data_IF_024873869015
#
_entry.id   IF_024873869015
#
_cell.length_a   1.000
_cell.length_b   1.000
_cell.length_c   1.000
_cell.angle_alpha   90.00
_cell.angle_beta   90.00
_cell.angle_gamma   90.00
#
_symmetry.space_group_name_H-M   'P 1'
#
loop_
_entity.id
_entity.type
_entity.pdbx_description
1 polymer ?
#
# COMPACT_ATOMS: atom_id res chain seq x y z
N UNK A 1 5.57 5.76 1.29
CA UNK A 1 6.25 4.74 0.53
C UNK A 1 7.23 5.87 -0.89
N UNK A 2 8.62 4.99 -0.80
CA UNK A 2 9.75 5.77 -1.70
C UNK A 2 9.53 7.07 -1.86
N UNK A 3 9.32 8.10 -0.86
CA UNK A 3 9.70 9.25 -0.52
C UNK A 3 10.75 9.94 -0.88
N UNK A 4 11.86 9.12 -0.13
CA UNK A 4 13.34 9.54 -0.37
C UNK A 4 13.91 9.40 -1.97
N UNK A 5 13.73 8.15 -2.69
CA UNK A 5 13.95 8.11 -4.70
C UNK A 5 13.29 8.53 -5.09
N UNK A 6 11.91 9.07 -5.24
CA UNK A 6 11.26 10.05 -5.50
C UNK A 6 11.39 11.02 -6.16
N UNK A 7 11.59 11.98 -4.91
CA UNK A 7 12.56 13.42 -4.47
C UNK A 7 13.87 13.56 -5.23
N UNK A 8 14.36 11.84 -5.15
CA UNK A 8 16.11 12.27 -5.99
C UNK A 8 15.69 12.14 -7.48
N UNK A 9 15.35 11.31 -7.65
CA UNK A 9 14.45 10.58 -9.24
C UNK A 9 13.79 12.20 -9.78
N UNK A 10 13.01 12.62 -9.04
CA UNK A 10 12.24 14.18 -9.78
C UNK A 10 13.79 15.02 -9.70
N UNK A 11 14.12 15.28 -8.77
CA UNK A 11 15.41 15.98 -9.23
C UNK A 11 16.22 15.42 -10.47
N UNK A 12 17.35 15.07 -10.46
CA UNK A 12 17.38 14.64 -11.62
C UNK A 12 16.92 14.59 -12.95
N UNK A 13 15.49 14.51 -12.91
CA UNK A 13 14.75 14.29 -14.23
C UNK A 13 14.47 15.64 -14.56
N UNK A 14 13.94 16.65 -13.59
CA UNK A 14 13.66 18.16 -13.38
C UNK A 14 14.33 19.05 -14.37
N UNK A 15 16.09 18.75 -14.53
CA UNK A 15 17.24 19.50 -15.34
C UNK A 15 16.30 18.88 -16.66
N UNK A 16 15.79 17.72 -17.11
CA UNK A 16 15.48 17.56 -18.57
C UNK A 16 14.14 18.01 -18.85
N UNK A 17 13.35 18.39 -17.80
CA UNK A 17 11.91 18.80 -18.36
C UNK A 17 11.79 20.62 -18.90
N UNK A 18 13.23 21.30 -18.13
CA UNK A 18 13.18 22.79 -18.55
C UNK A 18 13.81 22.96 -19.82
N UNK A 19 14.16 21.93 -20.46
CA UNK A 19 15.13 22.21 -21.62
C UNK A 19 14.40 21.96 -23.08
N UNK A 20 13.77 22.88 -24.01
CA UNK A 20 13.73 22.30 -25.36
C UNK A 20 14.37 21.95 -26.26
N UNK A 21 15.97 21.78 -25.89
CA UNK A 21 16.75 21.00 -26.47
C UNK A 21 17.45 20.13 -25.29
N UNK A 22 17.72 18.92 -25.76
CA UNK A 22 18.32 18.15 -24.91
C UNK A 22 19.67 17.59 -25.26
N UNK A 23 20.92 17.64 -25.08
CA UNK A 23 22.21 17.57 -25.31
C UNK A 23 22.39 15.50 -25.21
N UNK A 24 23.45 14.70 -25.73
CA UNK A 24 23.81 13.72 -25.25
C UNK A 24 24.40 13.63 -23.77
N UNK A 25 25.05 14.79 -23.56
CA UNK A 25 25.75 15.40 -22.58
C UNK A 25 24.89 15.68 -21.15
N UNK A 26 23.86 16.06 -21.39
CA UNK A 26 22.88 16.26 -20.33
C UNK A 26 21.97 14.79 -19.98
N UNK A 27 21.59 14.03 -21.02
CA UNK A 27 20.85 12.60 -20.93
C UNK A 27 22.05 12.46 -20.17
N UNK A 28 23.85 12.03 -20.64
CA UNK A 28 24.57 11.23 -19.81
C UNK A 28 24.57 11.52 -18.45
N UNK A 29 24.70 12.95 -17.71
CA UNK A 29 24.71 13.84 -16.85
C UNK A 29 23.39 13.16 -15.61
N UNK A 30 22.34 13.21 -16.33
CA UNK A 30 20.93 12.72 -15.80
C UNK A 30 20.67 11.59 -15.37
N UNK A 31 21.42 10.51 -16.14
CA UNK A 31 21.66 8.64 -16.17
C UNK A 31 22.15 8.90 -15.13
N UNK A 32 23.43 9.55 -14.76
CA UNK A 32 24.39 9.37 -13.99
C UNK A 32 23.82 9.92 -12.37
N UNK A 33 23.21 10.76 -12.29
CA UNK A 33 22.50 11.32 -11.26
C UNK A 33 21.30 10.11 -10.64
N UNK A 34 20.35 9.75 -11.69
CA UNK A 34 19.78 7.98 -12.10
C UNK A 34 20.24 7.26 -11.23
N UNK A 35 21.20 7.09 -11.54
CA UNK A 35 21.76 5.51 -10.86
C UNK A 35 22.41 6.25 -9.91
N UNK A 36 22.48 7.10 -9.16
CA UNK A 36 23.07 7.20 -7.89
C UNK A 36 21.76 7.33 -6.97
N UNK A 37 20.58 7.90 -7.32
CA UNK A 37 19.27 7.79 -6.72
C UNK A 37 19.13 6.19 -6.70
N UNK A 38 18.78 5.26 -7.96
CA UNK A 38 18.79 4.03 -7.28
C UNK A 38 20.14 3.21 -6.22
N UNK A 39 21.14 3.69 -7.09
CA UNK A 39 22.04 2.92 -5.36
C UNK A 39 22.06 3.59 -3.73
N UNK A 40 21.39 4.98 -4.00
CA UNK A 40 21.11 5.74 -2.54
C UNK A 40 19.73 4.65 -2.00
N UNK A 41 18.81 4.30 -2.94
CA UNK A 41 17.27 3.59 -2.86
C UNK A 41 18.22 2.09 -2.84
N UNK A 42 19.31 1.50 -2.08
CA UNK A 42 19.94 -0.03 -1.93
C UNK A 42 19.74 -0.59 -3.00
N UNK A 43 19.28 -0.06 -4.15
CA UNK A 43 19.04 -1.16 -5.67
C UNK A 43 20.35 -1.64 -5.97
N UNK A 44 21.14 -2.86 -6.09
CA UNK A 44 21.92 -3.30 -6.53
C UNK A 44 22.97 -2.24 -7.74
N UNK A 45 23.95 -2.59 -7.74
CA UNK A 45 24.96 -1.32 -8.28
C UNK A 45 24.45 -2.34 -9.58
N UNK A 46 25.09 -3.50 -10.22
CA UNK A 46 24.72 -3.98 -11.56
C UNK A 46 23.04 -3.73 -11.99
N UNK A 47 22.31 -4.11 -11.58
CA UNK A 47 20.63 -3.44 -11.82
C UNK A 47 20.84 -2.17 -12.29
N UNK A 48 21.67 -1.19 -11.40
CA UNK A 48 21.23 0.19 -11.42
C UNK A 48 21.93 0.30 -12.26
N UNK A 49 23.04 0.02 -13.10
CA UNK A 49 23.77 0.23 -14.15
C UNK A 49 23.14 -0.41 -15.16
N UNK A 50 22.65 -1.88 -15.52
CA UNK A 50 21.87 -1.86 -16.90
C UNK A 50 20.58 -1.25 -16.88
N UNK A 51 19.84 -0.90 -16.18
CA UNK A 51 19.03 -0.24 -16.35
C UNK A 51 18.92 1.32 -16.91
N UNK A 52 20.19 1.95 -16.06
CA UNK A 52 20.75 3.64 -17.16
C UNK A 52 21.31 3.03 -17.92
N UNK A 53 22.20 2.21 -18.90
CA UNK A 53 22.25 1.66 -20.01
C UNK A 53 20.94 1.74 -21.15
N UNK A 54 20.30 0.45 -20.46
CA UNK A 54 18.57 1.20 -21.52
C UNK A 54 17.96 1.89 -21.35
N UNK A 55 18.35 2.60 -20.60
CA UNK A 55 17.66 3.49 -20.86
C UNK A 55 18.13 4.83 -21.80
N UNK A 56 19.51 4.87 -21.60
CA UNK A 56 20.48 5.39 -22.65
C UNK A 56 20.45 4.83 -24.60
N UNK A 57 20.14 3.63 -24.13
CA UNK A 57 19.91 3.20 -25.60
C UNK A 57 18.49 3.38 -26.37
N UNK A 58 17.86 3.41 -25.20
CA UNK A 58 16.31 3.61 -25.94
C UNK A 58 15.94 5.08 -26.16
N UNK A 59 16.96 6.15 -25.64
CA UNK A 59 16.57 7.18 -25.76
C UNK A 59 17.68 8.00 -27.08
N UNK A 60 18.39 7.16 -27.25
CA UNK A 60 18.89 7.44 -28.71
C UNK A 60 18.23 6.81 -29.78
N UNK A 61 17.64 5.99 -29.54
CA UNK A 61 17.42 5.36 -30.16
C UNK A 61 15.78 5.72 -30.66
N UNK A 62 15.48 6.08 -29.69
CA UNK A 62 13.88 7.52 -30.36
C UNK A 62 14.42 8.45 -30.39
N UNK A 63 15.52 8.99 -30.67
CA UNK A 63 15.56 10.43 -31.16
C UNK A 63 15.46 11.60 -30.21
N UNK A 64 15.31 11.82 -28.90
CA UNK A 64 15.30 12.43 -27.66
C UNK A 64 15.77 13.47 -28.22
N UNK A 65 16.65 13.51 -28.76
CA UNK A 65 17.58 14.87 -28.89
C UNK A 65 16.79 15.42 -29.78
N UNK A 66 15.83 15.21 -30.75
CA UNK A 66 15.37 15.84 -31.82
C UNK A 66 13.61 15.93 -31.73
N UNK A 67 13.08 14.84 -30.44
CA UNK A 67 11.57 15.88 -29.82
C UNK A 67 11.76 17.43 -29.59
N UNK A 68 9.97 17.52 -29.88
CA UNK A 68 9.85 18.42 -29.68
C UNK A 68 9.67 18.72 -28.06
N UNK A 69 9.48 17.53 -27.43
CA UNK A 69 9.20 17.59 -25.93
C UNK A 69 9.78 16.35 -25.68
N UNK A 70 11.65 16.48 -25.29
CA UNK A 70 12.32 15.93 -24.95
C UNK A 70 12.37 15.46 -23.22
N UNK A 71 12.06 16.23 -22.64
CA UNK A 71 12.06 15.53 -21.52
C UNK A 71 10.75 15.08 -20.93
N UNK A 72 9.53 14.85 -21.51
CA UNK A 72 8.88 14.63 -21.49
C UNK A 72 8.88 13.01 -22.16
N UNK A 73 9.30 12.76 -23.18
CA UNK A 73 9.87 11.49 -23.75
C UNK A 73 11.08 10.74 -23.07
N UNK A 74 12.53 11.03 -22.38
CA UNK A 74 12.69 11.07 -21.13
C UNK A 74 12.03 10.16 -20.05
N UNK A 75 10.94 11.05 -19.40
CA UNK A 75 10.51 10.39 -17.86
C UNK A 75 9.32 9.32 -18.52
N UNK A 76 9.48 8.92 -19.86
CA UNK A 76 8.25 7.89 -20.21
C UNK A 76 9.13 6.50 -20.57
N UNK A 77 10.50 6.96 -21.18
CA UNK A 77 11.59 5.53 -21.23
C UNK A 77 12.03 5.40 -19.60
N UNK A 78 12.20 6.23 -18.77
CA UNK A 78 12.49 5.88 -17.40
C UNK A 78 11.11 4.72 -17.07
N UNK A 79 9.71 5.44 -16.86
CA UNK A 79 8.48 4.76 -16.63
C UNK A 79 8.84 3.46 -17.07
N UNK A 80 8.80 3.16 -18.20
CA UNK A 80 8.55 2.18 -19.04
C UNK A 80 9.66 1.00 -18.26
N UNK A 81 11.16 1.66 -18.37
CA UNK A 81 12.28 0.66 -18.13
C UNK A 81 11.81 0.39 -16.64
N UNK A 82 11.17 1.42 -15.52
CA UNK A 82 11.40 1.01 -14.51
C UNK A 82 9.62 -0.32 -14.18
N UNK A 83 9.20 -0.25 -15.15
CA UNK A 83 7.92 -0.99 -15.05
C UNK A 83 8.36 -2.44 -15.29
N UNK A 84 9.28 -2.36 -16.62
CA UNK A 84 9.57 -3.53 -17.10
C UNK A 84 10.85 -4.07 -15.77
N UNK A 85 11.49 -3.62 -15.35
CA UNK A 85 12.07 -4.01 -14.33
C UNK A 85 12.09 -4.40 -13.16
N UNK A 86 10.48 -3.91 -12.66
CA UNK A 86 9.29 -4.10 -11.51
C UNK A 86 8.28 -5.63 -12.23
N UNK A 87 8.99 -6.23 -13.47
CA UNK A 87 8.26 -7.36 -13.65
C UNK A 87 6.99 -7.27 -14.88
N UNK A 88 6.87 -5.69 -15.50
CA UNK A 88 6.37 -5.45 -16.46
C UNK A 88 4.71 -5.86 -15.85
N UNK A 89 4.23 -6.66 -16.23
CA UNK A 89 2.51 -7.20 -15.74
C UNK A 89 2.05 -7.98 -14.67
N UNK A 90 1.11 -7.52 -14.51
CA UNK A 90 0.29 -8.17 -13.08
C UNK A 90 0.35 -9.16 -12.99
N UNK A 91 0.73 -10.11 -11.99
CA UNK A 91 0.42 -11.87 -12.10
C UNK A 91 -0.36 -12.09 -11.08
N UNK A 92 -1.19 -12.45 -11.03
CA UNK A 92 -2.33 -13.11 -10.33
C UNK A 92 -2.09 -14.00 -9.53
N UNK A 93 -2.70 -14.18 -8.21
CA UNK A 93 -2.34 -15.33 -7.41
C UNK A 93 -3.28 -16.90 -8.31
N UNK A 94 -2.30 -18.12 -8.13
CA UNK A 94 -3.45 -18.93 -8.30
C UNK A 94 -4.30 -19.65 -7.29
N UNK A 95 -5.64 -19.62 -7.44
CA UNK A 95 -6.36 -20.35 -6.64
C UNK A 95 -7.43 -20.95 -7.64
N UNK A 96 -7.14 -21.58 -8.32
CA UNK A 96 -7.65 -22.10 -9.60
C UNK A 96 -8.26 -23.61 -9.29
N UNK A 97 -7.41 -24.64 -7.91
CA UNK A 97 -8.12 -25.51 -7.58
C UNK A 97 -8.84 -25.89 -6.02
N UNK A 98 -9.10 -26.63 -5.59
CA UNK A 98 -10.43 -26.69 -4.92
C UNK A 98 -10.20 -28.12 -3.77
N UNK A 99 -9.20 -27.38 -2.58
CA UNK A 99 -8.91 -26.80 -2.17
C UNK A 99 -7.63 -26.03 -2.48
N UNK A 100 -7.49 -24.57 -3.36
CA UNK A 100 -6.09 -24.17 -3.67
C UNK A 100 -5.24 -24.16 -1.95
N UNK A 101 -3.86 -24.95 -2.76
CA UNK A 101 -3.27 -24.52 -1.44
C UNK A 101 -1.87 -23.40 -1.43
N UNK A 102 -1.95 -22.38 -0.60
CA UNK A 102 -1.00 -21.50 -0.36
C UNK A 102 0.17 -21.71 0.54
N UNK A 103 1.15 -22.00 0.36
CA UNK A 103 2.09 -21.79 1.33
C UNK A 103 3.35 -20.83 1.63
N UNK A 104 3.04 -20.09 3.18
CA UNK A 104 3.64 -18.96 3.10
C UNK A 104 5.12 -19.24 4.45
N UNK A 105 6.14 -18.90 3.52
CA UNK A 105 7.51 -18.60 3.80
C UNK A 105 7.90 -18.02 3.52
N UNK A 106 9.36 -16.87 4.81
CA UNK A 106 10.24 -16.32 4.61
C UNK A 106 10.70 -16.31 5.85
N UNK A 107 11.49 -15.28 6.03
CA UNK A 107 12.50 -15.36 7.49
C UNK A 107 10.87 -14.89 9.19
N UNK A 108 11.74 -15.01 10.12
CA UNK A 108 11.24 -14.18 11.38
C UNK A 108 11.08 -12.66 11.26
N UNK A 109 9.40 -12.71 11.78
CA UNK A 109 9.29 -10.94 11.38
C UNK A 109 9.49 -10.38 10.36
N UNK A 110 9.32 -11.17 9.37
CA UNK A 110 8.67 -10.45 7.65
C UNK A 110 7.20 -10.22 7.69
N UNK A 111 6.78 -10.85 8.77
CA UNK A 111 5.05 -10.27 8.57
C UNK A 111 4.35 -11.63 8.04
N UNK A 112 5.08 -12.59 8.26
CA UNK A 112 3.38 -13.92 7.70
C UNK A 112 2.27 -14.44 7.79
N UNK A 113 2.53 -14.19 9.21
CA UNK A 113 1.44 -15.01 9.84
C UNK A 113 0.18 -13.53 9.80
N UNK A 114 0.98 -12.14 9.46
CA UNK A 114 -0.26 -11.24 9.75
C UNK A 114 -0.25 -11.11 8.10
N UNK A 115 0.23 -11.05 7.19
CA UNK A 115 0.16 -11.51 5.77
C UNK A 115 -0.40 -12.16 5.31
N UNK A 116 -0.86 -13.93 6.39
CA UNK A 116 -1.96 -14.89 6.02
C UNK A 116 -3.09 -14.42 6.09
N UNK A 117 -3.35 -13.60 7.28
CA UNK A 117 -4.35 -12.95 7.73
C UNK A 117 -5.24 -11.92 6.69
N UNK A 118 -4.23 -10.94 5.99
CA UNK A 118 -4.73 -10.08 5.36
C UNK A 118 -4.69 -10.54 3.88
N UNK A 119 -3.88 -11.60 3.32
CA UNK A 119 -4.46 -12.76 2.20
C UNK A 119 -5.76 -13.51 2.60
N UNK A 120 -5.93 -14.07 3.48
CA UNK A 120 -7.34 -14.62 3.67
C UNK A 120 -8.41 -13.66 3.47
N UNK A 121 -8.22 -12.42 4.07
CA UNK A 121 -9.13 -11.20 4.09
C UNK A 121 -9.73 -11.15 2.79
N UNK A 122 -8.29 -10.80 1.77
CA UNK A 122 -8.28 -10.63 0.60
C UNK A 122 -9.29 -11.28 -0.41
N UNK A 123 -8.80 -12.97 0.07
CA UNK A 123 -9.51 -14.14 -1.09
C UNK A 123 -11.06 -13.80 -0.41
N UNK A 124 -11.11 -13.87 0.42
CA UNK A 124 -12.90 -13.68 1.01
C UNK A 124 -13.53 -12.65 0.58
N UNK A 125 -13.02 -11.68 0.52
CA UNK A 125 -13.65 -10.47 0.33
C UNK A 125 -13.98 -9.57 -0.96
N UNK A 126 -12.65 -10.11 -2.13
CA UNK A 126 -12.20 -9.20 -3.20
C UNK A 126 -12.58 -10.51 -4.33
N UNK A 127 -12.26 -12.36 -3.92
CA UNK A 127 -12.03 -13.48 -4.53
C UNK A 127 -13.40 -14.35 -4.87
N UNK A 128 -14.52 -13.84 -3.08
CA UNK A 128 -15.50 -14.73 -2.71
C UNK A 128 -14.72 -16.45 -2.38
N UNK A 129 -13.56 -16.60 -2.00
CA UNK A 129 -13.17 -17.66 -1.66
C UNK A 129 -13.70 -17.75 -0.32
N UNK A 130 -13.55 -19.16 0.39
CA UNK A 130 -13.26 -19.46 1.65
C UNK A 130 -12.46 -20.26 2.23
N UNK A 131 -11.06 -19.26 3.02
CA UNK A 131 -10.24 -19.91 3.38
C UNK A 131 -10.19 -20.27 4.91
N UNK A 132 -9.36 -21.29 5.09
CA UNK A 132 -8.83 -21.93 6.06
C UNK A 132 -7.12 -21.72 6.23
N UNK A 133 -7.00 -21.12 7.50
CA UNK A 133 -5.68 -20.89 7.88
C UNK A 133 -5.12 -21.89 8.16
N UNK A 134 -4.08 -22.17 8.50
CA UNK A 134 -3.29 -23.57 8.97
C UNK A 134 -1.69 -23.46 9.62
N UNK A 135 -2.05 -23.16 11.01
CA UNK A 135 -0.67 -22.74 12.26
C UNK A 135 0.52 -24.50 12.13
N UNK A 136 1.22 -23.89 11.17
CA UNK A 136 2.63 -24.74 11.23
C UNK A 136 3.70 -24.30 12.08
N UNK A 137 3.74 -23.03 12.83
CA UNK A 137 4.92 -22.90 13.40
C UNK A 137 4.47 -23.05 14.51
N UNK A 138 5.49 -24.53 14.64
CA UNK A 138 5.28 -25.55 15.79
C UNK A 138 6.20 -25.52 16.97
N UNK A 139 7.26 -24.13 16.69
CA UNK A 139 8.28 -24.03 17.42
C UNK A 139 8.01 -22.59 18.63
N UNK A 140 6.67 -21.91 18.28
CA UNK A 140 6.53 -21.26 18.88
C UNK A 140 4.53 -20.97 19.15
N UNK A 141 4.24 -21.05 20.63
CA UNK A 141 3.31 -21.61 20.93
C UNK A 141 2.15 -19.80 20.55
N UNK A 142 2.99 -18.86 20.89
CA UNK A 142 2.13 -17.69 20.60
C UNK A 142 1.94 -17.21 19.33
N UNK A 143 2.82 -17.86 18.19
CA UNK A 143 2.59 -17.52 16.58
C UNK A 143 1.58 -18.85 16.70
N UNK A 144 0.64 -19.89 17.25
CA UNK A 144 -0.33 -20.36 16.82
C UNK A 144 -1.39 -18.84 17.36
N UNK A 145 -1.15 -18.82 18.72
CA UNK A 145 -2.50 -18.02 19.33
C UNK A 145 -2.31 -16.60 18.39
N UNK A 146 -1.06 -15.97 17.76
CA UNK A 146 -1.38 -14.83 16.67
C UNK A 146 -1.78 -15.46 15.52
N UNK A 147 -2.35 -16.18 14.97
CA UNK A 147 -2.57 -17.06 13.94
C UNK A 147 -3.99 -16.78 14.64
N UNK A 148 -4.26 -17.29 15.97
CA UNK A 148 -5.86 -17.14 16.06
C UNK A 148 -7.02 -15.96 16.08
N UNK A 149 -6.06 -15.47 17.03
CA UNK A 149 -6.46 -13.95 16.72
C UNK A 149 -6.34 -13.70 15.55
N UNK A 150 -5.27 -13.18 14.90
CA UNK A 150 -5.60 -12.55 13.56
C UNK A 150 -7.11 -13.46 12.53
N UNK A 151 -6.96 -15.00 12.57
CA UNK A 151 -8.14 -15.56 11.75
C UNK A 151 -10.01 -14.53 12.37
N UNK A 152 -9.79 -14.53 13.60
CA UNK A 152 -10.62 -14.01 14.46
C UNK A 152 -11.44 -12.67 13.72
N UNK A 153 -10.05 -11.86 13.82
CA UNK A 153 -10.09 -10.19 13.52
C UNK A 153 -11.06 -10.46 12.00
N UNK A 154 -10.48 -11.46 10.83
CA UNK A 154 -10.73 -11.76 9.86
C UNK A 154 -11.94 -12.26 9.31
N UNK A 155 -12.52 -12.75 10.57
CA UNK A 155 -13.77 -14.00 10.36
C UNK A 155 -13.09 -15.33 9.35
N UNK A 156 -12.45 -15.84 9.67
CA UNK A 156 -11.71 -16.83 8.79
C UNK A 156 -11.27 -17.69 10.04
N UNK A 157 -11.59 -19.31 9.70
CA UNK A 157 -11.14 -20.22 10.52
C UNK A 157 -9.62 -20.54 10.43
N UNK A 158 -9.03 -21.18 11.50
CA UNK A 158 -7.70 -21.76 11.75
C UNK A 158 -8.00 -22.88 12.24
N UNK A 159 -7.03 -23.96 11.49
CA UNK A 159 -6.63 -25.42 11.85
C UNK A 159 -5.15 -25.04 12.93
N UNK A 160 -4.68 -25.36 14.29
CA UNK A 160 -4.07 -25.89 14.47
C UNK A 160 -4.00 -27.19 15.30
N UNK A 161 -3.29 -27.90 15.54
CA UNK A 161 -3.05 -29.11 16.66
C UNK A 161 -1.81 -28.78 17.66
N UNK A 162 -1.79 -28.31 18.52
CA UNK A 162 -0.46 -27.79 19.22
C UNK A 162 -0.30 -29.17 19.90
N UNK A 163 -0.73 -30.40 19.87
CA UNK A 163 -0.11 -31.90 20.68
C UNK A 163 1.20 -32.04 19.69
N UNK A 164 0.98 -31.63 18.23
CA UNK A 164 1.78 -32.38 17.02
C UNK A 164 3.45 -30.98 16.95
N UNK A 165 4.41 -31.76 16.71
CA UNK A 165 5.57 -30.81 16.82
C UNK A 165 5.68 -31.11 15.53
N UNK A 166 4.69 -32.25 14.53
CA UNK A 166 5.31 -32.88 12.92
C UNK A 166 4.57 -31.47 11.97
N UNK A 167 5.29 -30.34 11.37
CA UNK A 167 4.64 -29.29 10.52
C UNK A 167 3.96 -30.20 9.46
N UNK A 168 4.60 -31.26 8.96
CA UNK A 168 4.07 -31.56 7.38
C UNK A 168 2.82 -32.26 7.86
N UNK A 169 2.46 -33.26 9.35
CA UNK A 169 1.46 -33.59 9.33
C UNK A 169 0.68 -32.95 9.59
N UNK A 170 0.56 -31.43 10.35
CA UNK A 170 -0.81 -30.55 10.76
C UNK A 170 -0.66 -30.01 9.65
N UNK A 171 -0.24 -29.66 8.24
CA UNK A 171 -0.41 -29.05 7.42
C UNK A 171 -1.02 -29.84 6.52
N UNK A 172 -0.93 -31.35 6.07
CA UNK A 172 -1.50 -32.23 5.43
C UNK A 172 -3.15 -32.58 6.19
N UNK A 173 -3.45 -32.59 7.63
CA UNK A 173 -4.40 -32.93 8.50
C UNK A 173 -4.77 -31.15 8.16
N UNK A 174 -4.40 -29.87 8.56
CA UNK A 174 -5.51 -29.28 7.86
C UNK A 174 -6.09 -29.29 6.10
N UNK A 175 -5.30 -29.37 5.37
CA UNK A 175 -5.98 -29.48 3.90
C UNK A 175 -6.77 -30.92 3.98
N UNK A 176 -7.11 -31.26 4.88
CA UNK A 176 -7.99 -32.30 5.05
C UNK A 176 -9.32 -31.69 5.54
N UNK A 177 -8.95 -31.24 6.50
CA UNK A 177 -10.08 -30.46 7.38
C UNK A 177 -10.49 -29.28 6.71
N UNK A 178 -9.98 -28.44 5.52
CA UNK A 178 -10.45 -27.69 4.71
C UNK A 178 -11.26 -28.47 3.83
N UNK A 179 -11.39 -29.57 3.65
CA UNK A 179 -11.82 -30.69 2.22
C UNK A 179 -13.36 -30.81 3.35
N UNK A 180 -13.24 -31.35 4.56
CA UNK A 180 -14.04 -31.57 5.49
C UNK A 180 -15.28 -30.17 5.78
N UNK A 181 -14.48 -29.14 5.44
CA UNK A 181 -15.36 -27.93 5.62
C UNK A 181 -15.99 -27.44 4.35
N UNK A 182 -15.79 -27.98 3.52
CA UNK A 182 -15.56 -27.11 1.75
C UNK A 182 -14.99 -25.92 1.81
N UNK A 183 -13.76 -25.78 2.63
CA UNK A 183 -13.29 -24.52 2.36
C UNK A 183 -12.70 -25.09 0.92
N UNK A 184 -12.79 -23.63 0.18
CA UNK A 184 -11.81 -23.73 -1.34
C UNK A 184 -10.19 -22.82 -1.37
N UNK A 185 -9.82 -22.23 -0.45
CA UNK A 185 -8.97 -22.32 0.26
C UNK A 185 -8.09 -22.55 1.06
N UNK A 186 -6.34 -23.45 1.39
CA UNK A 186 -5.99 -23.21 2.10
C UNK A 186 -4.72 -22.47 2.38
N UNK A 187 -4.44 -21.48 3.69
CA UNK A 187 -3.26 -20.89 3.68
C UNK A 187 -2.64 -21.31 4.69
N UNK A 188 -1.41 -21.68 4.55
CA UNK A 188 -0.22 -22.41 5.38
C UNK A 188 0.61 -21.65 5.77
N UNK A 189 0.31 -21.24 7.39
CA UNK A 189 1.40 -20.35 7.71
C UNK A 189 2.24 -21.04 8.36
N UNK A 190 3.60 -20.70 8.10
CA UNK A 190 4.83 -21.60 8.18
C UNK A 190 6.44 -20.66 9.25
N UNK A 191 6.77 -21.68 10.33
CA UNK A 191 7.62 -20.94 10.85
C UNK A 191 8.89 -20.14 10.07
N UNK A 192 8.94 -19.48 11.15
CA UNK A 192 10.41 -18.30 10.51
C UNK A 192 11.80 -18.28 11.41
N UNK A 193 12.80 -17.99 11.43
CA UNK A 193 13.59 -18.03 11.65
C UNK A 193 14.50 -16.60 11.68
N UNK A 194 15.75 -16.76 12.00
CA UNK A 194 16.18 -15.19 12.01
C UNK A 194 17.00 -15.30 11.37
N UNK A 195 17.92 -15.94 10.69
CA UNK A 195 18.35 -16.42 9.78
C UNK A 195 18.11 -17.42 8.69
N UNK A 196 18.79 -17.56 7.38
CA UNK A 196 18.38 -18.74 6.37
C UNK A 196 20.12 -19.78 7.25
N UNK A 197 18.79 -21.19 7.73
CA UNK A 197 19.36 -22.20 8.01
C UNK A 197 19.65 -23.30 7.48
N UNK A 198 20.34 -24.23 7.39
CA UNK A 198 19.62 -26.00 6.37
C UNK A 198 18.48 -26.34 7.52
N UNK A 199 18.20 -26.45 8.84
CA UNK A 199 17.60 -27.13 9.23
C UNK A 199 15.76 -26.32 8.99
N UNK A 200 15.74 -24.80 9.06
CA UNK A 200 15.01 -24.28 8.10
C UNK A 200 14.34 -24.67 6.94
N UNK A 201 15.68 -24.25 6.10
CA UNK A 201 15.12 -24.91 4.91
C UNK A 201 14.74 -26.27 4.38
N UNK A 202 15.45 -27.20 4.88
CA UNK A 202 14.82 -28.96 5.10
C UNK A 202 13.51 -28.76 5.40
N UNK A 203 12.96 -28.00 6.50
CA UNK A 203 11.76 -28.31 7.16
C UNK A 203 10.43 -27.65 5.81
N UNK A 204 11.00 -26.33 5.55
CA UNK A 204 10.08 -26.00 4.28
C UNK A 204 10.21 -26.67 3.12
N UNK A 205 11.21 -27.20 2.67
CA UNK A 205 11.10 -27.98 1.37
C UNK A 205 10.58 -29.03 1.55
N UNK A 206 10.51 -29.88 2.88
CA UNK A 206 9.87 -31.10 3.44
C UNK A 206 8.00 -31.08 3.16
N UNK A 207 8.03 -29.69 4.05
CA UNK A 207 6.31 -29.26 3.54
C UNK A 207 6.28 -29.52 2.55
N UNK A 208 6.57 -28.24 1.47
CA UNK A 208 6.60 -27.67 0.20
C UNK A 208 6.42 -29.26 -0.62
N UNK A 209 6.93 -30.20 -0.09
CA UNK A 209 7.07 -31.17 -1.20
C UNK A 209 6.18 -32.60 -0.84
N UNK A 210 5.40 -32.65 0.45
CA UNK A 210 4.72 -33.26 1.00
C UNK A 210 3.05 -32.33 0.58
N UNK A 211 3.27 -31.25 0.20
CA UNK A 211 1.59 -30.83 0.52
C UNK A 211 1.42 -30.28 -1.66
N UNK A 212 2.35 -30.21 -2.06
CA UNK A 212 2.64 -29.81 -3.33
C UNK A 212 1.65 -28.36 -3.83
N UNK A 213 2.22 -27.68 -3.13
CA UNK A 213 0.92 -25.95 -3.19
C UNK A 213 0.89 -25.75 -4.31
N UNK A 214 -0.30 -25.28 -4.98
CA UNK A 214 -0.57 -24.53 -5.98
C UNK A 214 -0.13 -23.23 -5.88
N UNK A 215 0.40 -22.53 -5.09
CA UNK A 215 1.30 -21.14 -4.83
C UNK A 215 1.87 -21.31 -3.59
N UNK A 216 3.25 -20.78 -3.86
CA UNK A 216 3.95 -21.08 -2.60
C UNK A 216 4.90 -19.37 -2.89
N UNK A 217 4.39 -18.89 -1.72
CA UNK A 217 4.78 -17.01 -1.50
C UNK A 217 5.84 -16.57 -0.71
N UNK A 218 6.72 -16.32 -1.04
CA UNK A 218 7.85 -15.57 -0.42
C UNK A 218 7.43 -14.91 0.08
N UNK A 219 7.77 -14.34 1.45
CA UNK A 219 7.27 -12.68 2.69
C UNK A 219 8.55 -12.08 3.23
N UNK A 220 8.64 -11.10 2.35
CA UNK A 220 10.06 -10.31 2.93
C UNK A 220 9.46 -9.18 2.91
N UNK A 221 10.25 -8.54 4.25
CA UNK A 221 10.27 -7.21 4.69
C UNK A 221 10.83 -6.29 3.74
N UNK A 222 10.11 -5.42 3.39
CA UNK A 222 10.84 -4.18 2.26
C UNK A 222 11.91 -3.62 2.66
N UNK A 223 11.48 -3.15 4.05
CA UNK A 223 12.60 -2.34 4.51
C UNK A 223 13.87 -2.73 4.70
N UNK A 224 14.21 -4.31 4.75
CA UNK A 224 15.78 -4.98 4.87
C UNK A 224 16.41 -4.68 3.45
N UNK A 225 16.20 -4.00 2.90
CA UNK A 225 16.55 -3.35 1.36
C UNK A 225 17.09 -4.36 0.85
N UNK A 226 18.62 -4.51 0.70
CA UNK A 226 19.38 -5.47 -0.06
C UNK A 226 19.23 -6.70 0.19
N UNK A 227 19.13 -6.86 2.09
CA UNK A 227 19.08 -8.09 2.66
C UNK A 227 17.89 -8.88 2.20
N UNK A 228 16.55 -8.16 1.82
CA UNK A 228 15.37 -8.54 1.16
C UNK A 228 15.76 -9.38 0.01
N UNK A 229 16.78 -8.73 -0.99
CA UNK A 229 17.07 -9.58 -1.98
C UNK A 229 17.87 -10.95 -2.03
N UNK A 230 18.56 -10.98 -1.19
CA UNK A 230 19.24 -12.08 -0.84
C UNK A 230 18.76 -12.83 -0.04
N UNK A 231 18.00 -13.39 0.74
CA UNK A 231 17.53 -13.37 1.21
C UNK A 231 16.17 -14.44 0.09
N UNK A 232 15.50 -13.34 -0.84
CA UNK A 232 14.82 -13.93 -1.80
C UNK A 232 15.39 -15.26 -2.72
N UNK A 233 16.62 -14.82 -2.82
CA UNK A 233 17.57 -15.64 -4.18
C UNK A 233 17.92 -17.05 -3.32
N UNK A 234 18.26 -16.98 -1.69
CA UNK A 234 18.06 -18.15 -0.77
C UNK A 234 17.09 -19.31 -0.79
N UNK A 235 16.27 -18.35 -0.84
CA UNK A 235 14.98 -19.16 -0.17
C UNK A 235 14.38 -19.89 -1.89
N UNK A 236 14.44 -18.77 -3.30
CA UNK A 236 14.33 -19.38 -4.46
C UNK A 236 15.23 -20.57 -5.17
N UNK A 237 16.53 -20.87 -4.50
CA UNK A 237 17.47 -21.75 -5.06
C UNK A 237 16.47 -23.28 -4.47
N UNK A 238 15.93 -22.93 -3.29
CA UNK A 238 15.56 -23.98 -3.20
C UNK A 238 14.11 -24.84 -2.96
N UNK A 239 13.40 -23.56 -3.03
CA UNK A 239 11.90 -24.13 -2.85
C UNK A 239 11.39 -23.22 -4.34
N UNK A 240 11.84 -22.46 -5.11
CA UNK A 240 11.29 -22.43 -6.50
C UNK A 240 9.73 -21.91 -6.30
N UNK A 241 9.87 -20.59 -5.62
CA UNK A 241 8.74 -20.13 -5.42
C UNK A 241 7.72 -19.61 -6.29
N UNK A 242 6.58 -19.39 -5.89
CA UNK A 242 5.93 -18.77 -7.56
C UNK A 242 5.98 -17.15 -7.45
N UNK A 243 5.75 -16.59 -6.32
CA UNK A 243 5.61 -14.90 -6.01
C UNK A 243 6.41 -14.56 -5.18
N UNK A 244 6.39 -13.12 -4.45
CA UNK A 244 7.00 -12.62 -3.33
C UNK A 244 5.75 -11.58 -3.13
N UNK A 245 6.18 -11.54 -1.69
CA UNK A 245 5.23 -10.40 -1.12
C UNK A 245 6.10 -9.50 -0.28
N UNK A 246 5.75 -8.43 -0.28
CA UNK A 246 6.37 -6.86 0.15
C UNK A 246 5.67 -6.51 1.46
N UNK A 247 6.31 -6.41 2.77
CA UNK A 247 5.32 -6.42 3.75
C UNK A 247 6.46 -4.67 4.36
N UNK A 248 5.59 -4.25 5.02
CA UNK A 248 6.08 -3.03 5.49
C UNK A 248 6.31 -1.66 4.75
N UNK A 249 6.08 -2.19 3.81
CA UNK A 249 6.47 -1.22 2.39
C UNK A 249 5.47 0.36 2.58
N UNK A 250 4.76 0.84 3.43
CA UNK A 250 4.32 2.09 4.42
C UNK A 250 5.39 2.82 5.01
N UNK A 251 6.59 1.99 5.49
CA UNK A 251 7.61 2.35 6.16
C UNK A 251 8.72 2.77 5.16
N UNK A 252 8.72 1.71 3.75
CA UNK A 252 10.21 2.22 3.05
C UNK A 252 9.80 2.94 2.10
N UNK A 253 10.90 4.14 2.49
CA UNK A 253 10.80 4.94 2.06
C UNK A 253 12.15 5.23 0.81
N UNK A 254 12.78 4.15 0.59
CA UNK A 254 14.51 3.50 -0.43
C UNK A 254 13.39 3.14 -1.60
N UNK A 255 13.35 1.88 -1.40
CA UNK A 255 11.90 1.11 -2.31
C UNK A 255 13.25 0.02 -3.16
N UNK A 256 14.31 -0.49 -2.55
CA UNK A 256 15.50 -0.96 -3.63
C UNK A 256 15.03 -2.36 -3.45
N UNK A 257 14.44 -3.11 -2.41
CA UNK A 257 13.93 -3.94 -2.56
C UNK A 257 12.70 -4.50 -3.54
N UNK A 258 11.75 -3.24 -3.98
CA UNK A 258 10.83 -3.82 -4.84
C UNK A 258 11.39 -3.98 -6.61
N UNK A 259 12.37 -2.76 -6.23
CA UNK A 259 13.00 -2.20 -7.89
C UNK A 259 14.11 -4.20 -7.98
N UNK A 260 14.19 -4.45 -6.81
CA UNK A 260 15.99 -5.31 -6.98
C UNK A 260 15.08 -6.64 -7.27
N UNK A 261 14.07 -7.13 -6.62
CA UNK A 261 14.03 -8.71 -6.22
C UNK A 261 13.72 -9.31 -7.53
N UNK A 262 12.90 -8.98 -8.32
CA UNK A 262 12.54 -9.46 -9.65
C UNK A 262 13.41 -9.76 -10.46
N UNK A 263 14.20 -8.88 -10.24
CA UNK A 263 15.50 -8.81 -11.38
C UNK A 263 16.63 -9.98 -10.82
N UNK A 264 16.80 -10.75 -9.85
CA UNK A 264 17.52 -11.25 -8.83
C UNK A 264 16.88 -12.57 -8.45
N UNK A 265 15.84 -12.66 -8.57
CA UNK A 265 14.94 -14.39 -8.51
C UNK A 265 14.12 -14.35 -9.40
N UNK A 266 13.76 -13.49 -10.36
CA UNK A 266 13.00 -13.35 -11.72
C UNK A 266 11.79 -14.44 -11.36
N UNK A 267 11.27 -14.03 -10.45
CA UNK A 267 9.67 -13.97 -9.33
C UNK A 267 9.05 -12.93 -9.38
N UNK A 268 7.73 -13.00 -9.55
CA UNK A 268 6.86 -11.60 -9.80
C UNK A 268 6.80 -11.25 -8.39
N UNK A 269 6.40 -10.28 -7.85
CA UNK A 269 5.66 -9.48 -6.82
C UNK A 269 4.29 -9.73 -7.04
N UNK A 270 3.56 -10.51 -6.48
CA UNK A 270 2.04 -10.55 -6.43
C UNK A 270 1.78 -9.10 -5.87
N UNK A 271 2.06 -8.80 -4.11
CA UNK A 271 1.25 -8.40 -3.06
C UNK A 271 2.17 -7.41 -2.59
N UNK A 272 1.71 -6.47 -1.86
CA UNK A 272 2.51 -5.50 -1.23
C UNK A 272 1.16 -5.83 0.31
N UNK A 273 2.03 -5.22 1.66
CA UNK A 273 1.59 -4.35 2.66
C UNK A 273 1.88 -3.53 3.08
N UNK A 274 0.47 -2.37 3.27
CA UNK A 274 0.67 -1.21 2.99
C UNK A 274 0.19 -0.36 4.52
N UNK A 275 0.62 -1.02 5.21
CA UNK A 275 -0.14 -1.16 6.90
C UNK A 275 -0.18 -2.15 7.70
N UNK A 276 -0.59 -2.04 8.82
CA UNK A 276 -0.84 -2.55 10.17
C UNK A 276 -2.52 -3.07 10.14
N UNK A 277 -3.48 -2.74 9.33
CA UNK A 277 -4.67 -3.20 9.05
C UNK A 277 -5.14 -4.58 8.43
N UNK A 278 -6.05 -5.18 8.73
CA UNK A 278 -6.09 -6.23 7.88
C UNK A 278 -6.69 -6.22 5.83
N UNK A 279 -6.68 -5.14 6.11
CA UNK A 279 -7.45 -4.01 4.43
C UNK A 279 -6.27 -3.73 3.98
N UNK A 280 -4.83 -3.90 4.91
CA UNK A 280 -3.72 -2.81 4.66
C UNK A 280 -3.04 -3.94 3.15
N UNK A 281 -3.61 -4.42 2.48
CA UNK A 281 -3.14 -5.25 1.42
C UNK A 281 -3.31 -4.54 -0.68
N UNK A 282 -2.10 -4.64 -1.14
CA UNK A 282 -2.91 -4.35 -2.70
C UNK A 282 -2.24 -5.18 -3.12
N UNK A 283 -2.24 -5.73 -4.53
CA UNK A 283 -1.69 -6.51 -6.09
C UNK A 283 -0.19 -5.53 -6.19
N UNK A 284 -0.13 -5.88 -6.46
CA UNK A 284 1.37 -5.38 -7.20
C UNK A 284 1.37 -5.27 -7.83
N UNK A 285 0.87 -3.47 -8.59
CA UNK A 285 0.97 -3.45 -10.41
C UNK A 285 2.06 -2.38 -10.60
N UNK A 286 3.11 -3.43 -11.50
CA UNK A 286 4.41 -2.83 -11.92
C UNK A 286 4.67 -1.40 -11.98
N UNK A 287 3.78 -0.67 -13.29
CA UNK A 287 3.29 0.38 -14.08
C UNK A 287 2.95 1.58 -12.41
N UNK A 288 2.21 1.30 -11.63
CA UNK A 288 1.36 2.18 -10.38
C UNK A 288 2.52 2.35 -10.00
N UNK A 289 3.43 1.40 -9.45
CA UNK A 289 4.49 1.42 -8.47
C UNK A 289 5.47 2.24 -9.48
N UNK A 290 5.64 2.54 -10.37
CA UNK A 290 6.63 3.05 -11.58
C UNK A 290 6.38 4.90 -11.42
N UNK A 291 4.93 4.75 -11.43
CA UNK A 291 4.48 6.20 -11.90
C UNK A 291 4.57 6.91 -9.96
N UNK A 292 4.16 6.03 -9.11
CA UNK A 292 4.13 6.15 -7.62
C UNK A 292 6.11 7.31 -7.04
N UNK A 293 7.21 6.30 -8.07
CA UNK A 293 8.40 6.23 -7.88
C UNK A 293 9.04 7.17 -8.27
N UNK A 294 8.48 7.64 -9.67
CA UNK A 294 8.46 8.79 -10.40
C UNK A 294 7.86 10.59 -9.44
N UNK A 295 6.49 9.96 -8.83
CA UNK A 295 6.29 11.62 -8.50
C UNK A 295 4.96 12.10 -9.17
N UNK A 296 4.42 10.73 -10.12
CA UNK A 296 3.47 11.08 -10.63
C UNK A 296 2.39 10.74 -10.08
N UNK A 297 1.77 10.02 -8.68
CA UNK A 297 1.13 9.37 -8.55
C UNK A 297 0.73 8.24 -8.50
N UNK A 298 -0.32 8.01 -8.17
CA UNK A 298 -1.62 6.70 -8.61
C UNK A 298 -3.25 7.20 -8.44
N UNK A 299 -3.74 7.67 -9.36
CA UNK A 299 -5.31 8.48 -9.04
C UNK A 299 -5.72 7.19 -9.44
N UNK A 300 -4.95 6.02 -10.13
CA UNK A 300 -6.14 4.75 -10.12
C UNK A 300 -6.31 4.03 -9.13
N UNK A 301 -5.04 4.25 -8.46
CA UNK A 301 -5.48 3.34 -7.25
C UNK A 301 -6.43 3.97 -6.33
N UNK A 302 -6.22 5.30 -6.10
CA UNK A 302 -6.77 6.10 -5.41
C UNK A 302 -8.46 5.91 -5.44
N UNK A 303 -8.91 6.53 -7.01
CA UNK A 303 -10.32 5.71 -7.36
C UNK A 303 -10.73 4.72 -7.12
N UNK A 304 -10.07 3.55 -7.15
CA UNK A 304 -10.50 2.09 -6.67
C UNK A 304 -10.79 2.27 -5.14
N UNK A 305 -9.70 2.58 -4.46
CA UNK A 305 -9.99 2.63 -3.01
C UNK A 305 -11.39 3.56 -2.52
N UNK A 306 -11.80 4.61 -3.25
CA UNK A 306 -12.78 5.44 -3.13
C UNK A 306 -14.03 4.94 -3.60
N UNK A 307 -13.87 4.19 -4.84
CA UNK A 307 -15.28 3.12 -5.08
C UNK A 307 -15.31 2.17 -3.93
N UNK A 308 -14.35 1.62 -3.89
CA UNK A 308 -14.58 0.48 -2.41
C UNK A 308 -15.35 0.72 -1.34
N UNK A 309 -14.94 1.83 -0.99
CA UNK A 309 -15.83 2.58 0.40
C UNK A 309 -16.61 3.21 0.34
N UNK A 310 -17.20 3.68 -1.23
CA UNK A 310 -18.43 4.52 -1.47
C UNK A 310 -19.30 4.11 -1.42
N UNK A 311 -20.36 4.18 -0.49
CA UNK A 311 -21.81 4.22 -0.27
C UNK A 311 -22.43 4.93 -0.54
N UNK A 312 -22.81 4.29 -1.92
CA UNK A 312 -23.86 5.51 -2.56
C UNK A 312 -25.38 5.69 -2.27
N UNK A 313 -25.84 4.73 -1.19
CA UNK A 313 -26.91 5.71 -0.32
C UNK A 313 -26.83 6.58 0.35
N UNK A 314 -25.46 6.42 1.05
CA UNK A 314 -25.01 7.65 2.51
C UNK A 314 -24.29 9.00 1.57
N UNK A 315 -24.02 8.70 0.38
CA UNK A 315 -23.76 10.03 -0.45
C UNK A 315 -24.74 10.47 -0.84
N UNK A 316 -25.62 9.63 -1.00
CA UNK A 316 -27.42 10.50 -1.50
C UNK A 316 -27.77 10.96 -0.39
N UNK A 317 -27.55 10.60 0.66
CA UNK A 317 -28.15 10.99 1.85
C UNK A 317 -27.31 12.55 2.21
N UNK A 318 -26.32 12.30 2.19
CA UNK A 318 -25.33 13.52 2.36
C UNK A 318 -25.55 14.72 1.33
N UNK A 319 -25.59 14.33 0.27
CA UNK A 319 -25.90 15.42 -0.75
C UNK A 319 -27.39 16.09 -0.50
N UNK A 320 -28.62 15.29 0.08
CA UNK A 320 -29.51 15.77 -0.02
C UNK A 320 -29.34 16.89 1.39
N UNK A 321 -28.80 16.62 2.34
CA UNK A 321 -28.56 17.19 3.48
C UNK A 321 -28.19 18.69 3.16
N UNK A 322 -26.74 18.68 2.64
CA UNK A 322 -25.71 19.83 1.87
C UNK A 322 -26.99 20.98 1.44
N UNK A 323 -28.29 19.86 -0.01
CA UNK A 323 -29.13 20.91 -0.46
C UNK A 323 -29.94 21.93 0.34
N UNK A 324 -30.18 21.03 1.67
CA UNK A 324 -31.23 21.82 2.40
C UNK A 324 -30.50 22.59 3.78
N UNK A 325 -29.20 23.03 3.53
CA UNK A 325 -28.03 23.77 4.45
C UNK A 325 -28.21 22.22 5.66
N UNK A 326 -28.57 20.97 5.93
CA UNK A 326 -29.14 20.55 7.14
C UNK A 326 -27.42 19.37 7.57
N UNK A 327 -26.43 19.98 6.74
CA UNK A 327 -25.30 19.43 6.94
C UNK A 327 -24.32 19.33 8.54
N UNK A 328 -23.89 18.75 8.96
CA UNK A 328 -23.23 18.68 10.34
C UNK A 328 -22.71 17.98 10.62
N UNK A 329 -21.94 18.14 12.37
CA UNK A 329 -20.75 17.52 12.54
C UNK A 329 -20.98 16.15 12.65
N UNK A 330 -22.04 15.38 12.79
CA UNK A 330 -22.24 13.87 12.97
C UNK A 330 -22.09 13.31 10.77
N UNK A 331 -22.22 13.83 10.01
CA UNK A 331 -22.30 13.70 8.78
C UNK A 331 -20.64 14.26 8.51
N UNK A 332 -20.09 15.13 9.24
CA UNK A 332 -19.03 15.97 8.65
C UNK A 332 -17.72 13.79 9.86
N UNK A 333 -18.55 13.77 10.84
CA UNK A 333 -17.39 12.63 11.40
C UNK A 333 -17.33 11.40 10.67
N UNK A 334 -18.58 11.17 9.83
CA UNK A 334 -18.86 10.33 9.15
C UNK A 334 -18.08 10.20 7.95
N UNK A 335 -17.44 11.28 7.17
CA UNK A 335 -16.75 11.65 6.05
C UNK A 335 -15.48 11.64 6.56
N UNK A 336 -15.23 11.91 7.53
CA UNK A 336 -13.90 11.38 8.31
C UNK A 336 -13.52 10.16 8.37
N UNK A 337 -14.39 9.32 9.14
CA UNK A 337 -14.31 7.86 9.10
C UNK A 337 -14.40 6.79 7.79
N UNK A 338 -15.04 7.30 6.70
CA UNK A 338 -14.70 6.91 5.38
C UNK A 338 -13.47 7.09 4.79
N UNK A 339 -12.73 8.23 5.16
CA UNK A 339 -11.54 8.63 4.84
C UNK A 339 -10.28 7.88 5.27
N UNK A 340 -10.59 7.47 6.87
CA UNK A 340 -9.69 6.52 7.17
C UNK A 340 -9.97 4.93 7.00
N UNK A 341 -11.29 5.04 6.50
CA UNK A 341 -11.17 3.40 5.99
C UNK A 341 -10.63 3.03 4.53
N UNK A 342 -10.04 4.09 3.53
CA UNK A 342 -9.44 4.23 2.59
C UNK A 342 -8.13 3.50 2.56
N UNK A 343 -7.55 3.82 4.30
CA UNK A 343 -6.32 3.86 4.43
C UNK A 343 -5.40 4.96 5.37
N UNK A 344 -3.68 4.57 5.43
CA UNK A 344 -2.99 6.18 5.78
C UNK A 344 -3.14 6.83 5.36
N UNK A 345 -3.56 8.89 5.46
CA UNK A 345 -3.62 9.75 4.65
C UNK A 345 -2.58 10.04 4.40
N UNK A 346 -1.20 10.14 5.02
CA UNK A 346 0.21 9.86 3.94
C UNK A 346 0.02 9.55 3.18
N UNK A 347 -0.45 7.66 2.97
CA UNK A 347 -0.22 7.42 1.19
C UNK A 347 -1.34 8.07 0.75
N UNK A 348 -2.50 7.89 0.42
CA UNK A 348 -3.04 8.42 -0.01
C UNK A 348 -3.15 9.94 -0.55
N UNK A 349 -2.55 10.57 0.08
CA UNK A 349 -2.31 12.40 -0.48
C UNK A 349 -0.70 11.60 -1.21
N UNK A 350 0.39 10.97 -1.47
CA UNK A 350 1.20 10.21 -1.63
C UNK A 350 0.43 9.75 -3.03
N UNK A 351 -0.71 9.42 -3.67
CA UNK A 351 -1.51 9.20 -4.70
C UNK A 351 -1.78 10.03 -5.45
N UNK A 352 -1.65 11.56 -4.61
CA UNK A 352 -2.34 12.71 -5.83
C UNK A 352 -1.21 13.60 -6.38
N UNK A 353 -1.14 13.35 -7.88
CA UNK A 353 0.06 13.68 -8.59
C UNK A 353 0.02 15.48 -7.79
N UNK A 354 1.47 15.67 -7.79
CA UNK A 354 2.06 16.92 -6.76
C UNK A 354 1.66 16.80 -5.57
N UNK A 355 0.92 16.80 -4.65
CA UNK A 355 0.62 16.72 -3.50
C UNK A 355 1.73 16.64 -2.24
N UNK A 356 2.56 16.10 -2.71
CA UNK A 356 3.75 15.31 -1.89
C UNK A 356 4.54 16.69 -1.65
N UNK A 357 4.63 17.28 -2.53
CA UNK A 357 5.31 18.86 -2.59
C UNK A 357 4.60 20.05 -1.96
N UNK A 358 3.40 19.83 -2.17
CA UNK A 358 2.59 20.76 -0.85
C UNK A 358 2.36 20.43 0.45
N UNK A 359 2.97 18.98 1.06
CA UNK A 359 2.59 18.78 2.27
C UNK A 359 3.91 18.90 2.96
N UNK A 360 5.10 19.14 2.68
CA UNK A 360 6.19 18.99 3.34
C UNK A 360 6.45 19.34 4.77
N UNK A 361 5.34 20.48 4.74
CA UNK A 361 5.16 21.19 6.38
C UNK A 361 3.79 21.10 6.63
N UNK A 362 3.06 20.43 6.60
CA UNK A 362 1.97 19.67 7.24
C UNK A 362 2.05 18.18 7.65
N UNK A 363 2.68 17.95 9.12
CA UNK A 363 2.45 17.23 9.96
C UNK A 363 0.88 16.42 9.69
N UNK A 364 0.10 15.94 8.91
CA UNK A 364 -0.78 15.07 9.38
C UNK A 364 -0.77 13.41 10.17
N UNK A 365 -0.89 13.90 11.03
CA UNK A 365 -0.65 12.69 12.24
C UNK A 365 -2.11 12.50 12.34
N UNK A 366 -2.12 10.88 12.73
CA UNK A 366 -3.65 9.80 12.79
C UNK A 366 -3.89 10.25 14.39
N UNK A 367 -2.92 11.11 15.12
CA UNK A 367 -3.72 11.61 16.35
C UNK A 367 -4.92 12.92 16.20
N UNK A 368 -4.41 13.87 15.03
CA UNK A 368 -5.40 15.45 14.34
C UNK A 368 -6.54 14.63 14.58
N UNK A 369 -6.92 13.62 14.25
CA UNK A 369 -8.56 12.80 13.75
C UNK A 369 -9.00 12.28 15.12
N UNK A 370 -7.91 12.00 16.07
CA UNK A 370 -8.41 11.29 17.38
C UNK A 370 -9.04 12.76 17.69
N UNK A 371 -8.57 14.15 17.95
CA UNK A 371 -8.90 15.59 18.67
C UNK A 371 -9.67 15.81 17.93
N UNK A 372 -9.90 15.83 16.51
CA UNK A 372 -11.49 15.85 16.03
C UNK A 372 -12.01 15.46 16.29
N UNK A 373 -12.47 13.54 16.63
CA UNK A 373 -13.43 12.81 17.29
C UNK A 373 -13.71 13.03 18.81
N UNK A 374 -12.87 13.43 19.21
CA UNK A 374 -13.11 13.57 20.84
C UNK A 374 -13.79 15.06 20.68
N UNK A 375 -13.66 15.80 19.82
CA UNK A 375 -14.15 17.47 20.35
C UNK A 375 -15.90 17.55 19.54
N UNK A 376 -16.14 16.17 18.66
CA UNK A 376 -17.38 16.28 18.08
C UNK A 376 -18.06 15.26 19.37
N UNK A 377 -17.43 14.17 20.09
CA UNK A 377 -18.14 13.52 20.99
C UNK A 377 -18.72 14.45 21.86
N UNK A 378 -17.85 15.63 22.49
CA UNK A 378 -17.70 16.13 23.87
C UNK A 378 -18.97 17.52 23.35
N UNK A 379 -19.60 17.20 22.12
CA UNK A 379 -20.84 18.07 21.63
C UNK A 379 -22.14 17.07 22.04
N UNK A 380 -23.23 17.98 22.38
CA UNK A 380 -24.72 17.48 22.40
C UNK A 380 -24.99 16.86 21.40
N UNK A 381 -26.20 16.06 20.70
CA UNK A 381 -26.45 16.18 19.34
C UNK A 381 -27.12 17.43 18.90
N UNK A 382 -27.87 18.17 19.91
CA UNK A 382 -28.24 19.56 19.10
C UNK A 382 -27.14 20.04 18.48
N UNK A 383 -25.46 20.33 19.35
CA UNK A 383 -25.12 21.45 18.87
C UNK A 383 -24.23 20.43 17.48
N UNK A 384 -24.62 19.12 17.70
CA UNK A 384 -23.69 18.46 16.11
C UNK A 384 -24.43 18.87 15.43
N UNK A 385 -25.67 18.83 15.08
CA UNK A 385 -26.67 18.81 13.93
C UNK A 385 -27.06 20.07 13.86
N UNK A 386 -26.64 21.35 14.70
CA UNK A 386 -26.81 22.63 14.15
C UNK A 386 -25.86 23.73 14.89
N UNK A 387 -24.26 23.72 14.16
CA UNK A 387 -23.36 24.09 14.51
C UNK A 387 -23.39 25.70 15.07
N UNK A 388 -24.69 26.43 14.36
CA UNK A 388 -24.63 27.54 14.67
C UNK A 388 -24.71 27.81 16.34
N UNK A 389 -25.46 26.83 17.15
CA UNK A 389 -25.63 27.24 18.31
C UNK A 389 -24.03 27.68 19.16
N UNK A 390 -23.23 26.80 18.96
CA UNK A 390 -21.73 27.25 19.58
C UNK A 390 -21.15 28.55 20.16
N UNK A 391 -21.76 29.01 20.51
CA UNK A 391 -21.06 30.08 21.41
C UNK A 391 -19.96 29.98 22.03
N UNK A 392 -19.13 31.19 22.88
CA UNK A 392 -17.78 31.01 23.51
C UNK A 392 -18.10 29.76 24.79
N UNK A 393 -18.91 30.34 25.25
CA UNK A 393 -19.10 29.16 26.69
C UNK A 393 -19.49 27.58 26.20
N UNK A 394 -19.90 27.41 25.51
CA UNK A 394 -19.88 26.24 25.03
C UNK A 394 -18.84 25.35 24.18
N UNK A 395 -18.03 26.21 23.75
CA UNK A 395 -16.68 25.84 23.04
C UNK A 395 -15.81 25.64 23.91
N UNK A 396 -15.85 26.48 25.31
CA UNK A 396 -14.83 26.14 26.52
C UNK A 396 -15.06 24.95 26.87
N UNK A 397 -16.85 24.58 27.02
CA UNK A 397 -16.87 23.17 27.70
C UNK A 397 -16.69 22.16 26.82
N UNK A 398 -17.28 22.17 25.76
CA UNK A 398 -16.41 21.23 24.61
C UNK A 398 -14.97 21.00 25.03
N UNK A 399 -13.96 22.13 24.82
CA UNK A 399 -12.69 22.09 25.09
C UNK A 399 -12.00 21.46 26.21
N UNK A 400 -13.02 21.60 27.52
CA UNK A 400 -12.82 20.82 28.74
C UNK A 400 -13.19 19.68 28.55
N UNK A 401 -14.38 18.76 27.98
CA UNK A 401 -14.56 17.58 27.89
C UNK A 401 -13.82 16.88 26.82
N UNK A 402 -13.52 17.51 25.91
CA UNK A 402 -12.47 16.92 24.97
C UNK A 402 -11.11 16.50 25.13
N UNK A 403 -10.65 17.30 25.91
CA UNK A 403 -9.04 17.21 26.70
C UNK A 403 -8.50 18.13 25.65
N UNK A 404 -9.13 19.26 24.97
CA UNK A 404 -8.02 19.81 23.53
C UNK A 404 -8.99 20.90 24.07
N UNK A 405 -7.52 22.46 23.32
CA UNK A 405 -7.73 23.64 23.90
C UNK A 405 -9.11 24.34 22.71
N UNK A 406 -9.50 25.31 23.37
CA UNK A 406 -10.77 26.27 22.75
C UNK A 406 -10.05 26.87 20.97
N UNK A 407 -8.96 27.23 21.13
CA UNK A 407 -8.10 27.29 19.63
C UNK A 407 -8.06 26.16 18.63
N UNK A 408 -7.90 24.52 18.96
CA UNK A 408 -8.53 23.54 18.44
C UNK A 408 -9.69 23.22 18.11
N UNK A 409 -11.24 23.51 18.83
CA UNK A 409 -12.01 23.98 18.89
C UNK A 409 -12.34 24.77 17.96
N UNK A 410 -11.92 25.85 17.48
CA UNK A 410 -12.65 27.23 16.53
C UNK A 410 -11.98 26.39 15.05
N UNK A 411 -10.37 26.49 15.42
CA UNK A 411 -9.81 25.70 14.38
C UNK A 411 -10.84 24.36 13.66
N UNK A 412 -11.39 23.75 14.24
CA UNK A 412 -12.34 22.44 13.91
C UNK A 412 -13.64 23.43 13.36
N UNK A 413 -14.18 24.40 13.50
CA UNK A 413 -15.21 25.11 13.51
C UNK A 413 -14.59 26.11 11.65
N UNK A 414 -13.77 26.21 12.05
CA UNK A 414 -13.27 27.05 10.46
C UNK A 414 -13.24 25.75 9.31
N UNK A 415 -12.64 24.56 9.53
CA UNK A 415 -12.44 23.86 8.57
C UNK A 415 -13.74 23.07 8.53
N UNK A 416 -14.58 23.15 9.23
CA UNK A 416 -16.13 22.41 8.79
C UNK A 416 -16.46 23.76 8.34
N UNK A 417 -16.78 24.78 8.42
CA UNK A 417 -17.26 25.79 7.55
C UNK A 417 -16.86 26.20 6.17
N UNK A 418 -15.04 25.96 6.00
CA UNK A 418 -14.74 26.32 4.50
C UNK A 418 -15.12 24.55 3.72
N UNK A 419 -15.43 23.18 4.67
CA UNK A 419 -15.44 22.30 3.90
C UNK A 419 -17.15 22.42 3.35
N UNK A 420 -17.80 22.71 4.49
CA UNK A 420 -19.86 22.97 4.06
C UNK A 420 -19.93 24.20 2.81
N UNK A 421 -18.89 24.88 2.79
CA UNK A 421 -18.49 25.84 1.53
C UNK A 421 -18.61 25.35 0.54
N UNK A 422 -17.41 24.70 0.28
CA UNK A 422 -16.56 23.90 -0.85
C UNK A 422 -18.01 22.90 -1.17
N UNK A 423 -18.58 22.51 -0.70
CA UNK A 423 -19.51 21.39 -1.28
C UNK A 423 -20.70 22.02 -1.36
N UNK A 424 -21.18 23.19 -1.24
CA UNK A 424 -22.33 23.86 -1.82
C UNK A 424 -21.91 24.22 -2.75
N UNK A 425 -20.85 25.03 -3.08
CA UNK A 425 -20.21 25.14 -4.82
C UNK A 425 -20.18 23.90 -5.65
N UNK A 426 -19.64 23.41 -5.15
CA UNK A 426 -19.51 22.05 -6.52
C UNK A 426 -21.33 21.38 -6.57
N UNK A 427 -22.46 21.52 -5.89
CA UNK A 427 -23.24 21.49 -5.90
C UNK A 427 -24.00 22.20 -6.99
N UNK A 428 -23.71 23.45 -6.69
CA UNK A 428 -24.66 24.66 -7.56
C UNK A 428 -23.70 25.25 -9.06
N UNK A 429 -23.27 23.59 -9.78
CA UNK A 429 -22.78 24.01 -11.35
C UNK A 429 -21.20 24.70 -11.41
N UNK A 430 -20.37 25.16 -10.13
CA UNK A 430 -19.32 25.79 -9.97
C UNK A 430 -18.11 24.57 -10.29
N UNK A 431 -19.04 23.62 -10.81
CA UNK A 431 -18.03 22.47 -10.45
C UNK A 431 -16.48 22.27 -12.12
N UNK A 432 -17.36 22.86 -12.79
CA UNK A 432 -16.45 23.49 -14.04
C UNK A 432 -15.77 24.38 -14.36
N UNK A 433 -16.46 25.84 -13.54
CA UNK A 433 -15.28 26.72 -13.13
C UNK A 433 -14.41 26.26 -12.20
N UNK A 434 -14.53 25.53 -10.90
CA UNK A 434 -13.45 25.73 -10.18
C UNK A 434 -12.33 24.25 -11.14
N UNK A 435 -12.29 23.37 -11.77
CA UNK A 435 -11.63 23.07 -12.73
C UNK A 435 -11.05 23.46 -13.48
N UNK A 436 -11.93 24.94 -14.31
CA UNK A 436 -11.40 25.47 -15.10
C UNK A 436 -10.14 26.78 -14.32
N UNK A 437 -10.16 27.12 -12.93
CA UNK A 437 -9.11 27.56 -12.06
C UNK A 437 -7.93 26.83 -11.24
N UNK A 438 -8.42 25.52 -11.30
CA UNK A 438 -7.33 24.22 -10.89
C UNK A 438 -6.70 24.85 -12.33
N UNK A 439 -6.91 24.66 -13.40
CA UNK A 439 -6.31 24.84 -15.13
C UNK A 439 -5.42 26.30 -15.36
N UNK A 440 -5.83 26.89 -14.84
CA UNK A 440 -5.32 28.35 -14.57
C UNK A 440 -4.46 28.88 -13.82
N UNK A 441 -4.19 28.22 -12.46
CA UNK A 441 -3.30 28.50 -11.62
C UNK A 441 -1.71 28.72 -11.55
N UNK A 442 -0.69 29.16 -11.67
CA UNK A 442 0.69 29.30 -12.63
C UNK A 442 1.68 28.29 -12.15
N UNK A 443 1.94 27.69 -12.73
CA UNK A 443 2.72 26.41 -12.34
C UNK A 443 4.37 26.66 -11.93
#
# INVERSE_FOLDING_TARGET
MFNSLSEKLDKALHVLKGHGRISEINVAETLKEVRRALLDADVNYKIAKEFTNRVKEKALGQNVLTTLQPGQLMVKIVKDELTALMGGDVEAINVSATPSVILMSGLQGSGKTTFSGKLANYLKTKKTKKPLLVACDVYRPAAIDQLHIVGEQVGVEVYSDRGNTDPVAIAKAGIAEAKAKGCNVVIIDTAGRLAVDEVMMTEIANIHKAIQPQETLFVVDAMTGQDAVNTAKAFNDILNFDGVILTKLDGDTRGGAAISIKSVVNKPIKFIGTGEKMEAIDVFYPVRMAERILGMGDVVSLVERAQEQFDEQEARKIQKKIAKNQFGFDDFLSQIQQVKKMGNMKDLMGMIPGAGKMMKDVDVDDDAFKHIEAIIHSMTPEERSKPTLLNASRKKRIGAGSGTTIQQVNQLMKQFDQMSKMMKMMQGGGGQKMMQMMKNMPR
#
